data_IF_710386683802
#
_entry.id   IF_710386683802
#
_cell.length_a   1.000
_cell.length_b   1.000
_cell.length_c   1.000
_cell.angle_alpha   90.00
_cell.angle_beta   90.00
_cell.angle_gamma   90.00
#
_symmetry.space_group_name_H-M   'P 1'
#
loop_
_entity.id
_entity.type
_entity.pdbx_description
1 polymer ?
#
# COMPACT_ATOMS: atom_id res chain seq x y z
N UNK A 1 19.68 -13.38 -28.32
CA UNK A 1 17.87 -13.01 -27.56
C UNK A 1 18.21 -11.86 -26.71
N UNK A 2 17.90 -10.51 -27.09
CA UNK A 2 17.82 -9.56 -25.73
C UNK A 2 16.82 -9.78 -25.02
N UNK A 3 17.00 -9.97 -23.58
CA UNK A 3 15.98 -10.30 -22.36
C UNK A 3 14.93 -9.28 -22.28
N UNK A 4 15.14 -8.06 -22.82
CA UNK A 4 14.17 -6.72 -22.68
C UNK A 4 13.08 -7.01 -23.46
N UNK A 5 12.78 -7.70 -24.68
CA UNK A 5 11.96 -7.77 -25.57
C UNK A 5 10.20 -7.73 -25.24
N UNK A 6 10.68 -9.52 -24.36
CA UNK A 6 9.80 -10.37 -23.68
C UNK A 6 8.73 -9.37 -22.32
N UNK A 7 10.33 -9.61 -21.41
CA UNK A 7 9.55 -8.44 -20.36
C UNK A 7 9.01 -7.39 -20.37
N UNK A 8 9.95 -6.29 -21.54
CA UNK A 8 8.51 -5.27 -22.19
C UNK A 8 7.33 -5.14 -22.47
N UNK A 9 7.07 -6.69 -23.32
CA UNK A 9 5.70 -6.82 -24.15
C UNK A 9 4.89 -7.00 -23.04
N UNK A 10 5.22 -7.83 -21.87
CA UNK A 10 4.55 -8.36 -20.71
C UNK A 10 3.66 -7.41 -19.75
N UNK A 11 4.90 -6.16 -19.94
CA UNK A 11 4.86 -4.94 -18.84
C UNK A 11 3.46 -4.20 -19.70
N UNK A 12 3.86 -3.97 -20.76
CA UNK A 12 2.88 -3.26 -21.60
C UNK A 12 1.39 -3.67 -21.34
N UNK A 13 1.50 -4.70 -21.65
CA UNK A 13 -0.01 -5.67 -21.32
C UNK A 13 -0.90 -5.44 -20.09
N UNK A 14 0.16 -5.27 -19.24
CA UNK A 14 -0.57 -4.78 -18.01
C UNK A 14 -0.45 -3.27 -17.35
N UNK A 15 0.03 -2.67 -18.28
CA UNK A 15 0.82 -1.64 -17.59
C UNK A 15 -0.89 0.04 -17.55
N UNK A 16 -1.87 -0.45 -18.51
CA UNK A 16 -3.20 -0.13 -18.09
C UNK A 16 -3.88 -0.48 -16.89
N UNK A 17 -3.87 -1.85 -16.74
CA UNK A 17 -4.05 -2.19 -15.70
C UNK A 17 -3.88 -1.61 -14.48
N UNK A 18 -2.43 -1.43 -14.11
CA UNK A 18 -1.87 -1.35 -13.24
C UNK A 18 -1.72 0.36 -13.17
N UNK A 19 -2.52 1.28 -14.07
CA UNK A 19 -2.58 2.89 -14.13
C UNK A 19 -3.72 3.01 -13.11
N UNK A 20 -4.94 1.93 -14.02
CA UNK A 20 -6.07 2.49 -13.39
C UNK A 20 -6.05 1.81 -11.92
N UNK A 21 -5.62 0.86 -11.36
CA UNK A 21 -5.44 0.38 -9.61
C UNK A 21 -4.88 1.37 -9.03
N UNK A 22 -3.86 1.59 -9.48
CA UNK A 22 -3.49 2.83 -9.09
C UNK A 22 -4.20 3.88 -8.81
N UNK A 23 -4.95 4.85 -9.88
CA UNK A 23 -5.86 5.47 -9.29
C UNK A 23 -6.92 5.14 -8.82
N UNK A 24 -7.55 4.07 -9.42
CA UNK A 24 -8.47 3.36 -7.89
C UNK A 24 -8.30 3.40 -6.24
N UNK A 25 -7.23 3.21 -6.24
CA UNK A 25 -6.73 3.17 -4.52
C UNK A 25 -6.19 4.65 -4.25
N UNK A 26 -6.17 5.37 -5.31
CA UNK A 26 -5.70 6.91 -4.33
C UNK A 26 -6.80 7.64 -4.28
N UNK A 27 -8.12 7.27 -5.39
CA UNK A 27 -9.62 7.96 -5.04
C UNK A 27 -9.97 7.44 -3.65
N UNK A 28 -9.83 5.96 -3.00
CA UNK A 28 -10.22 5.05 -2.05
C UNK A 28 -9.91 6.16 -1.32
N UNK A 29 -8.52 7.22 -1.15
CA UNK A 29 -7.11 7.27 -0.02
C UNK A 29 -8.04 8.92 -0.41
N UNK A 30 -8.93 9.25 -0.95
CA UNK A 30 -9.82 10.75 -0.94
C UNK A 30 -8.19 11.68 -1.29
N UNK A 31 -7.60 10.96 -2.51
CA UNK A 31 -6.02 11.28 -2.79
C UNK A 31 -6.07 11.41 -4.47
N UNK A 32 -6.60 12.44 -4.76
CA UNK A 32 -7.27 12.88 -6.43
C UNK A 32 -6.14 13.69 -7.18
N UNK A 33 -5.20 12.46 -7.19
CA UNK A 33 -3.64 13.05 -8.05
C UNK A 33 -3.83 12.31 -9.74
N UNK A 34 -2.99 12.58 -10.79
CA UNK A 34 -3.02 11.72 -11.87
C UNK A 34 -1.99 10.88 -11.68
N UNK A 35 -1.60 10.01 -11.44
CA UNK A 35 -0.22 9.37 -10.93
C UNK A 35 -0.38 8.05 -12.67
N UNK A 36 0.61 8.03 -12.92
CA UNK A 36 1.03 7.17 -14.04
C UNK A 36 1.86 6.43 -14.05
N UNK A 37 2.35 5.51 -14.60
CA UNK A 37 4.10 4.88 -14.48
C UNK A 37 3.98 4.66 -15.96
N UNK A 38 5.18 4.81 -16.57
CA UNK A 38 5.11 4.19 -17.93
C UNK A 38 5.81 2.63 -17.87
N UNK A 39 6.72 2.28 -19.23
CA UNK A 39 6.73 1.16 -19.56
C UNK A 39 8.38 0.42 -18.98
N UNK A 40 9.14 1.95 -18.50
CA UNK A 40 10.29 1.49 -17.70
C UNK A 40 10.57 1.59 -16.19
N UNK A 41 8.74 1.99 -15.99
CA UNK A 41 8.63 2.51 -14.66
C UNK A 41 8.95 3.76 -13.92
N UNK A 42 8.96 4.40 -14.64
CA UNK A 42 8.86 5.96 -14.55
C UNK A 42 7.86 6.36 -13.72
N UNK A 43 8.24 7.20 -13.04
CA UNK A 43 6.53 8.11 -12.47
C UNK A 43 6.38 8.93 -13.21
N UNK A 44 5.07 9.23 -13.67
CA UNK A 44 4.64 10.84 -13.95
C UNK A 44 3.64 11.08 -13.47
N UNK A 45 3.97 12.35 -12.63
CA UNK A 45 2.66 13.01 -11.87
C UNK A 45 1.72 13.98 -12.52
N UNK A 46 0.66 13.91 -12.76
CA UNK A 46 0.44 15.58 -13.26
C UNK A 46 -1.10 16.16 -12.08
N UNK A 47 -0.47 17.36 -11.98
CA UNK A 47 -1.62 18.05 -10.95
C UNK A 47 -1.76 18.80 -11.42
N UNK A 48 -3.43 19.17 -11.34
CA UNK A 48 -4.22 19.94 -11.91
C UNK A 48 -3.91 21.30 -11.91
N UNK A 49 -2.57 21.73 -10.75
CA UNK A 49 -2.38 22.56 -10.20
C UNK A 49 -0.76 23.40 -10.44
N UNK A 50 0.01 22.17 -10.66
CA UNK A 50 1.67 22.60 -10.99
C UNK A 50 1.96 21.86 -11.79
N UNK A 51 2.82 22.13 -13.11
CA UNK A 51 3.26 21.65 -14.29
C UNK A 51 4.51 20.42 -14.06
N UNK A 52 5.20 20.99 -13.36
CA UNK A 52 6.30 19.77 -12.56
C UNK A 52 6.35 19.30 -10.90
N UNK A 53 5.71 18.97 -10.85
CA UNK A 53 4.83 17.83 -10.15
C UNK A 53 5.71 16.39 -9.90
N UNK A 54 6.84 16.49 -8.88
CA UNK A 54 7.48 14.52 -8.74
C UNK A 54 7.17 14.31 -7.39
N UNK A 55 7.24 13.01 -6.86
CA UNK A 55 7.06 12.14 -6.02
C UNK A 55 7.50 12.96 -4.37
N UNK A 56 9.01 13.85 -4.92
CA UNK A 56 9.46 14.57 -3.91
C UNK A 56 9.04 15.39 -3.36
N UNK A 57 8.22 15.98 -4.30
CA UNK A 57 7.16 17.23 -3.82
C UNK A 57 6.19 16.63 -2.72
N UNK A 58 5.56 16.09 -2.27
CA UNK A 58 4.64 15.27 -1.70
C UNK A 58 4.74 15.59 -0.22
N UNK A 59 4.22 15.77 0.91
CA UNK A 59 4.15 15.56 2.14
C UNK A 59 4.51 13.68 1.97
N UNK A 60 4.98 13.44 3.53
CA UNK A 60 5.51 12.06 4.16
C UNK A 60 4.02 11.18 4.10
N UNK A 61 2.84 11.68 4.29
CA UNK A 61 1.21 11.25 4.16
C UNK A 61 0.66 11.07 2.78
N UNK A 62 1.25 12.08 1.84
CA UNK A 62 0.83 11.67 0.61
C UNK A 62 1.92 10.62 0.07
N UNK A 63 2.94 10.89 0.05
CA UNK A 63 3.97 9.63 -0.05
C UNK A 63 3.41 8.39 -0.02
N UNK A 64 3.10 7.95 1.24
CA UNK A 64 2.35 6.90 1.60
C UNK A 64 1.39 6.43 1.15
N UNK A 65 0.05 6.75 0.77
CA UNK A 65 -0.98 7.15 0.12
C UNK A 65 -0.35 6.40 -1.05
N UNK A 66 0.63 7.24 -2.12
CA UNK A 66 1.20 6.58 -3.19
C UNK A 66 1.67 5.10 -2.77
N UNK A 67 2.69 4.95 -1.86
CA UNK A 67 3.14 3.83 -1.71
C UNK A 67 2.16 2.47 -1.45
N UNK A 68 1.02 3.01 -0.66
CA UNK A 68 -0.16 2.27 -0.49
C UNK A 68 -0.69 1.69 -1.27
N UNK A 69 -0.99 2.60 -2.60
CA UNK A 69 -1.75 2.53 -3.61
C UNK A 69 -0.97 1.35 -4.87
N UNK A 70 0.60 1.50 -4.70
CA UNK A 70 1.39 0.77 -5.03
C UNK A 70 1.14 -0.13 -4.72
N UNK A 71 1.40 -0.29 -3.61
CA UNK A 71 1.50 -2.11 -2.68
C UNK A 71 0.33 -2.82 -2.99
N UNK A 72 -1.16 -2.34 -3.19
CA UNK A 72 -2.19 -3.06 -3.32
C UNK A 72 -2.53 -3.19 -4.62
N UNK A 73 -1.89 -2.12 -5.71
CA UNK A 73 -1.97 -2.55 -7.12
C UNK A 73 -0.89 -3.97 -7.43
N UNK A 74 0.03 -4.05 -7.16
CA UNK A 74 1.33 -4.98 -7.27
C UNK A 74 0.36 -6.22 -6.64
N UNK A 75 -0.35 -6.47 -5.11
CA UNK A 75 -1.06 -7.75 -5.03
C UNK A 75 -2.23 -7.84 -6.16
N UNK A 76 -2.61 -7.17 -6.59
CA UNK A 76 -3.86 -7.19 -7.70
C UNK A 76 -3.12 -7.91 -9.12
N UNK A 77 -2.40 -7.47 -9.29
CA UNK A 77 -1.72 -8.38 -10.14
C UNK A 77 -1.20 -9.05 -10.44
N UNK A 78 -0.49 -9.35 -9.33
CA UNK A 78 0.07 -11.33 -8.99
C UNK A 78 -1.11 -11.95 -8.60
N UNK A 79 -1.71 -11.68 -8.18
CA UNK A 79 -3.38 -12.71 -8.41
C UNK A 79 -3.62 -12.68 -9.53
N UNK A 80 -3.65 -11.79 -10.42
CA UNK A 80 -4.35 -12.00 -11.90
C UNK A 80 -3.29 -13.10 -12.52
N UNK A 81 -1.63 -12.69 -12.48
CA UNK A 81 -0.92 -13.74 -12.96
C UNK A 81 -0.33 -15.03 -12.32
N UNK A 82 -0.72 -14.87 -11.45
CA UNK A 82 -0.29 -16.13 -10.55
C UNK A 82 -0.96 -17.39 -10.16
N UNK A 83 -2.46 -16.75 -10.64
CA UNK A 83 -3.91 -17.58 -10.49
C UNK A 83 -3.46 -18.74 -8.50
N UNK A 84 -2.31 -17.62 -7.82
CA UNK A 84 -2.54 -18.06 -6.47
C UNK A 84 -2.52 -17.11 -5.79
N UNK A 85 -3.57 -16.82 -5.20
CA UNK A 85 -4.08 -15.86 -4.09
C UNK A 85 -3.58 -16.22 -2.93
N UNK A 86 -1.83 -15.22 -2.56
CA UNK A 86 -1.90 -15.38 -1.00
C UNK A 86 -3.11 -14.66 0.01
N UNK A 87 -3.37 -15.67 1.25
CA UNK A 87 -4.39 -14.93 1.97
C UNK A 87 -3.75 -14.59 3.37
N UNK A 88 -2.25 -13.62 3.19
CA UNK A 88 -1.95 -13.56 4.09
C UNK A 88 -1.49 -12.01 3.76
N UNK A 89 -1.34 -11.05 5.00
CA UNK A 89 -0.65 -9.60 4.64
C UNK A 89 -0.18 -9.35 5.65
N UNK A 90 0.97 -9.04 5.62
CA UNK A 90 2.27 -8.37 6.96
C UNK A 90 2.21 -6.77 7.00
N UNK A 91 1.49 -6.12 7.45
CA UNK A 91 2.09 -4.71 7.49
C UNK A 91 3.13 -4.18 8.84
N UNK A 92 4.39 -3.96 8.32
CA UNK A 92 5.25 -3.52 9.60
C UNK A 92 5.72 -2.10 9.82
N UNK A 93 5.19 -1.46 10.69
CA UNK A 93 5.50 -0.73 11.21
C UNK A 93 5.11 0.54 10.15
N UNK A 94 3.98 0.24 9.44
CA UNK A 94 3.58 0.97 8.57
C UNK A 94 2.64 2.40 8.88
N UNK A 95 2.27 2.09 10.03
CA UNK A 95 1.20 3.22 11.31
C UNK A 95 2.37 4.07 12.09
N UNK A 96 3.46 3.64 12.15
CA UNK A 96 4.17 4.13 13.21
C UNK A 96 5.35 5.71 12.62
N UNK A 97 5.17 5.46 11.57
CA UNK A 97 5.64 6.94 10.46
C UNK A 97 4.42 7.75 10.52
N UNK A 98 4.61 8.62 9.65
CA UNK A 98 3.68 10.37 9.16
C UNK A 98 2.19 10.01 9.12
N UNK A 99 1.72 9.01 9.29
CA UNK A 99 0.00 8.80 9.22
C UNK A 99 -0.47 9.54 10.37
N UNK A 100 -1.27 11.11 10.19
CA UNK A 100 -2.18 11.11 11.35
C UNK A 100 -2.93 10.33 11.39
N UNK A 101 -4.14 10.53 12.40
CA UNK A 101 -5.05 9.87 12.90
C UNK A 101 -6.31 9.91 11.36
N UNK A 102 -6.34 10.82 10.50
CA UNK A 102 -6.99 10.71 9.44
C UNK A 102 -6.56 9.49 8.51
N UNK A 103 -5.08 9.76 7.82
CA UNK A 103 -5.04 8.62 7.52
C UNK A 103 -4.61 7.47 7.57
N UNK A 104 -4.96 6.95 9.06
CA UNK A 104 -5.16 5.60 9.42
C UNK A 104 -6.71 4.84 9.42
N UNK A 105 -7.65 6.03 9.33
CA UNK A 105 -8.71 5.60 9.75
C UNK A 105 -9.35 5.10 8.03
N UNK A 106 -8.45 6.25 6.94
CA UNK A 106 -8.68 6.00 5.64
C UNK A 106 -8.00 4.72 4.84
N UNK A 107 -7.23 4.33 5.54
CA UNK A 107 -6.08 3.14 5.36
C UNK A 107 -6.78 2.04 5.99
N UNK A 108 -7.89 1.49 7.07
CA UNK A 108 -8.39 0.89 7.81
C UNK A 108 -9.29 0.48 6.59
N UNK A 109 -10.72 1.82 6.41
CA UNK A 109 -11.44 1.19 5.41
C UNK A 109 -10.64 0.82 4.05
N UNK A 110 -10.07 0.78 3.27
CA UNK A 110 -9.10 0.17 2.20
C UNK A 110 -8.68 -1.12 2.38
N UNK A 111 -8.38 -1.43 3.15
CA UNK A 111 -7.37 -2.47 4.00
C UNK A 111 -9.10 -3.44 4.02
N UNK A 112 -10.62 -2.98 4.78
CA UNK A 112 -11.33 -4.28 4.75
C UNK A 112 -11.92 -3.69 3.28
N UNK A 113 -11.82 -3.18 2.28
CA UNK A 113 -12.08 -3.09 1.43
C UNK A 113 -11.80 -4.12 0.57
N UNK A 114 -10.15 -3.65 0.20
CA UNK A 114 -9.61 -4.42 -0.65
C UNK A 114 -8.78 -6.16 0.07
N UNK A 115 -8.86 -6.35 1.09
CA UNK A 115 -8.46 -7.86 1.64
C UNK A 115 -9.18 -8.44 1.88
N UNK A 116 -10.82 -8.80 1.30
CA UNK A 116 -11.48 -9.10 1.73
C UNK A 116 -11.39 -10.93 2.47
N UNK A 117 -10.34 -11.59 1.42
CA UNK A 117 -9.74 -12.87 1.32
C UNK A 117 -8.81 -13.03 1.99
N UNK A 118 -8.14 -12.29 3.14
CA UNK A 118 -6.69 -12.34 3.83
C UNK A 118 -6.73 -12.12 5.22
N UNK A 119 -5.94 -12.56 6.00
CA UNK A 119 -5.60 -12.51 6.69
C UNK A 119 -4.70 -11.31 7.24
N UNK A 120 -4.65 -10.35 8.22
CA UNK A 120 -4.01 -8.87 7.79
C UNK A 120 -2.71 -8.76 9.34
N UNK A 121 -1.90 -9.16 9.29
CA UNK A 121 -1.39 -8.95 10.47
C UNK A 121 -0.85 -7.39 10.17
N UNK A 122 -0.72 -6.61 11.61
CA UNK A 122 -0.43 -5.31 11.41
C UNK A 122 0.46 -5.17 12.84
N UNK A 123 2.28 -4.63 12.74
CA UNK A 123 2.77 -4.82 13.58
C UNK A 123 2.88 -3.11 13.70
N UNK A 124 3.04 -2.20 14.77
CA UNK A 124 3.00 -1.28 15.26
C UNK A 124 3.33 -1.07 16.93
N UNK A 125 3.65 -0.12 17.22
CA UNK A 125 3.94 0.82 18.62
C UNK A 125 2.99 1.79 18.95
N UNK A 126 1.82 1.90 18.16
CA UNK A 126 1.24 2.68 18.46
C UNK A 126 0.03 2.64 18.88
N UNK A 127 -0.28 2.54 20.22
CA UNK A 127 -1.28 1.80 21.51
C UNK A 127 -2.86 2.39 21.35
N UNK A 128 -3.24 3.35 20.05
CA UNK A 128 -4.42 4.01 19.67
C UNK A 128 -5.31 3.19 18.89
N UNK A 129 -4.61 2.32 18.40
CA UNK A 129 -4.36 1.34 17.35
C UNK A 129 -5.93 0.25 17.84
N UNK A 130 -5.29 -0.43 18.94
CA UNK A 130 -5.88 -1.32 19.59
C UNK A 130 -7.61 -1.45 19.07
N UNK A 131 -8.11 -0.80 19.23
CA UNK A 131 -9.58 -0.55 19.39
C UNK A 131 -10.39 -0.91 17.98
N UNK A 132 -9.00 -0.64 17.01
CA UNK A 132 -9.64 -0.61 15.32
C UNK A 132 -9.03 -2.18 15.11
N UNK A 133 -8.94 -3.10 15.44
CA UNK A 133 -8.64 -4.46 15.17
C UNK A 133 -9.41 -5.42 15.88
N UNK A 134 -9.92 -6.88 15.44
CA UNK A 134 -10.57 -7.83 15.81
C UNK A 134 -9.81 -8.53 17.03
N UNK A 135 -8.30 -8.75 17.03
CA UNK A 135 -7.72 -9.16 17.54
C UNK A 135 -6.01 -8.58 18.18
N UNK A 136 -5.98 -8.01 19.16
CA UNK A 136 -4.43 -7.60 19.47
C UNK A 136 -3.67 -8.53 20.32
N UNK A 137 -2.31 -8.50 19.72
CA UNK A 137 -1.34 -9.60 20.24
C UNK A 137 -0.48 -8.35 21.32
N UNK A 138 -0.14 -8.24 21.88
CA UNK A 138 1.08 -7.65 22.83
C UNK A 138 2.34 -8.04 23.28
N UNK A 139 3.23 -7.76 22.78
CA UNK A 139 4.77 -8.19 23.52
C UNK A 139 5.16 -7.27 24.57
N UNK A 140 5.69 -7.53 25.08
CA UNK A 140 6.32 -6.97 26.58
C UNK A 140 7.76 -7.56 26.31
N UNK A 141 8.68 -6.83 26.75
CA UNK A 141 10.10 -7.39 27.37
C UNK A 141 10.56 -7.08 28.82
N UNK A 142 10.05 -8.73 29.41
CA UNK A 142 10.70 -8.77 30.05
C UNK A 142 12.34 -9.89 30.74
N UNK A 143 13.37 -9.24 31.40
CA UNK A 143 14.30 -9.64 31.52
C UNK A 143 14.88 -10.37 30.36
N UNK A 144 15.41 -9.26 29.17
CA UNK A 144 15.81 -9.83 28.11
C UNK A 144 14.48 -10.68 27.22
N UNK A 145 13.89 -11.35 28.05
CA UNK A 145 12.57 -12.08 26.75
C UNK A 145 11.49 -11.52 26.41
N UNK A 146 11.19 -11.47 24.98
CA UNK A 146 9.91 -11.21 24.68
C UNK A 146 8.71 -12.06 24.81
N UNK A 147 7.78 -11.66 25.50
CA UNK A 147 6.93 -12.41 26.13
C UNK A 147 5.22 -12.13 25.89
N UNK A 148 4.44 -13.15 25.23
CA UNK A 148 2.87 -12.35 25.08
C UNK A 148 2.33 -12.11 26.26
N UNK A 149 2.22 -10.61 26.32
CA UNK A 149 0.79 -10.26 27.53
C UNK A 149 -0.40 -10.36 27.09
N UNK A 150 -1.62 -11.37 27.13
CA UNK A 150 -2.84 -11.31 27.08
C UNK A 150 -2.90 -10.29 27.59
N UNK A 151 -3.87 -9.13 26.65
CA UNK A 151 -5.02 -8.47 26.88
C UNK A 151 -6.36 -8.65 27.06
#
# INVERSE_FOLDING_TARGET
LKDGGVKSKIIENYLPLINQQIGKYLQMMDFYINFHLDDEFNESIQSPIHEDFSYSSFSEGEKQRIDLALLFTWREVAKIKNSTSTNLLIMDEIFDSSLDGFGTDDFLKIIRFVVKDANIFVISHKTDLHDKFDKVIKFEKRKNFSQIVES
#
